data_IF_188730622557
#
_entry.id   IF_188730622557
#
_cell.length_a   1.000
_cell.length_b   1.000
_cell.length_c   1.000
_cell.angle_alpha   90.00
_cell.angle_beta   90.00
_cell.angle_gamma   90.00
#
_symmetry.space_group_name_H-M   'P 1'
#
loop_
_entity.id
_entity.type
_entity.pdbx_description
1 polymer ?
#
# COMPACT_ATOMS: atom_id res chain seq x y z
N UNK A 1 -9.20 -8.69 10.77
CA UNK A 1 -8.82 -8.79 9.19
C UNK A 1 -9.00 -7.60 8.65
N UNK A 2 -7.76 -7.60 7.83
CA UNK A 2 -7.68 -6.49 7.00
C UNK A 2 -8.22 -6.58 5.76
N UNK A 3 -8.97 -5.77 4.98
CA UNK A 3 -9.44 -6.39 3.59
C UNK A 3 -8.05 -6.23 3.07
N UNK A 4 -8.22 -6.57 1.65
CA UNK A 4 -7.27 -6.90 0.42
C UNK A 4 -7.88 -6.11 -0.62
N UNK A 5 -7.10 -4.78 -1.16
CA UNK A 5 -7.86 -4.08 -1.84
C UNK A 5 -7.49 -4.42 -2.99
N UNK A 6 -6.03 -5.02 -3.24
CA UNK A 6 -5.66 -5.26 -4.80
C UNK A 6 -4.51 -6.66 -4.70
N UNK A 7 -4.70 -7.16 -5.04
CA UNK A 7 -3.47 -8.52 -5.40
C UNK A 7 -3.46 -8.53 -7.16
N UNK A 8 -1.53 -8.52 -6.90
CA UNK A 8 -0.90 -8.62 -8.55
C UNK A 8 0.09 -9.90 -7.93
N UNK A 9 -0.10 -10.94 -8.71
CA UNK A 9 0.73 -12.02 -8.49
C UNK A 9 0.23 -12.62 -7.25
N UNK A 10 1.98 -12.80 -6.42
CA UNK A 10 2.03 -12.75 -4.76
C UNK A 10 2.23 -11.51 -4.33
N UNK A 11 1.96 -10.81 -4.85
CA UNK A 11 2.03 -9.18 -4.14
C UNK A 11 0.43 -8.91 -3.67
N UNK A 12 0.07 -8.25 -2.34
CA UNK A 12 -0.95 -8.19 -1.51
C UNK A 12 -1.00 -6.79 -1.30
N UNK A 13 -1.83 -5.85 -1.76
CA UNK A 13 -2.31 -4.39 -0.70
C UNK A 13 -3.43 -4.51 -0.08
N UNK A 14 -3.55 -3.73 0.72
CA UNK A 14 -4.31 -3.49 1.85
C UNK A 14 -4.36 -2.50 2.89
N UNK A 15 -5.40 -2.25 3.62
CA UNK A 15 -5.18 -1.33 4.57
C UNK A 15 -5.22 -1.97 6.40
N UNK A 16 -4.70 -1.50 7.23
CA UNK A 16 -4.74 -1.21 8.59
C UNK A 16 -5.80 -0.48 9.55
N UNK A 17 -6.89 -0.90 9.34
CA UNK A 17 -8.19 0.22 10.29
C UNK A 17 -7.92 0.49 11.26
N UNK A 18 -6.96 -0.33 12.14
CA UNK A 18 -6.29 0.40 13.14
C UNK A 18 -5.28 1.80 13.83
N UNK A 19 -4.54 1.67 12.01
CA UNK A 19 -3.67 2.35 12.00
C UNK A 19 -3.94 3.90 11.56
N UNK A 20 -2.81 4.60 11.47
CA UNK A 20 -3.26 6.26 11.11
C UNK A 20 -4.38 6.54 9.84
N UNK A 21 -4.44 7.70 10.45
CA UNK A 21 -5.54 8.39 9.27
C UNK A 21 -5.05 8.96 8.12
N UNK A 22 -4.41 9.14 7.95
CA UNK A 22 -3.08 9.75 6.33
C UNK A 22 -3.66 8.37 5.63
N UNK A 23 -3.51 8.94 4.25
CA UNK A 23 -4.03 7.83 3.26
C UNK A 23 -2.58 6.89 2.87
N UNK A 24 -3.06 5.78 3.65
CA UNK A 24 -1.78 4.90 3.19
C UNK A 24 -2.16 3.30 2.66
N UNK A 25 -1.15 2.64 1.93
CA UNK A 25 -1.43 1.79 1.63
C UNK A 25 -0.35 0.47 2.61
N UNK A 26 -0.85 -0.67 2.36
CA UNK A 26 0.49 -1.60 3.11
C UNK A 26 0.36 -2.59 2.00
N UNK A 27 1.81 -3.18 1.51
CA UNK A 27 2.31 -4.09 0.60
C UNK A 27 2.94 -5.17 1.08
N UNK A 28 2.25 -6.52 1.08
CA UNK A 28 2.59 -7.74 1.86
C UNK A 28 3.16 -8.22 0.46
N UNK A 29 4.38 -9.01 0.07
CA UNK A 29 4.93 -9.83 -0.43
C UNK A 29 5.96 -10.56 0.12
N UNK A 30 6.13 -12.10 -1.11
CA UNK A 30 6.65 -13.46 0.32
C UNK A 30 7.85 -13.43 0.46
N UNK A 31 8.89 -12.07 0.05
CA UNK A 31 9.84 -11.38 0.65
C UNK A 31 10.06 -10.76 1.63
N UNK A 32 8.61 -9.91 2.33
CA UNK A 32 8.58 -8.83 2.82
C UNK A 32 7.60 -7.62 2.71
N UNK A 33 7.59 -7.17 3.71
CA UNK A 33 5.97 -6.00 3.57
C UNK A 33 6.97 -4.55 3.38
N UNK A 34 6.05 -3.45 2.68
CA UNK A 34 6.05 -2.13 2.34
C UNK A 34 4.90 -1.35 3.09
N UNK A 35 4.92 -0.41 3.63
CA UNK A 35 4.08 0.58 3.84
C UNK A 35 4.33 1.96 2.76
N UNK A 36 3.11 2.39 1.58
CA UNK A 36 3.55 3.68 1.29
C UNK A 36 2.17 4.89 1.84
N UNK A 37 3.03 6.34 1.97
CA UNK A 37 1.97 7.29 1.68
C UNK A 37 1.51 7.08 -0.03
N UNK A 38 -0.09 7.65 0.33
CA UNK A 38 -0.36 8.17 -0.52
C UNK A 38 -0.88 9.81 -0.94
N UNK A 39 -0.74 10.15 -0.26
CA UNK A 39 -0.68 11.87 0.01
C UNK A 39 0.24 12.55 0.81
N UNK A 40 0.49 13.35 0.54
CA UNK A 40 0.75 14.69 -0.31
C UNK A 40 1.18 14.01 -2.25
N UNK A 41 2.59 13.22 -1.58
CA UNK A 41 2.79 12.37 -2.87
C UNK A 41 3.39 10.91 -2.28
N UNK A 42 3.45 9.74 -3.62
CA UNK A 42 3.55 8.42 -2.92
C UNK A 42 5.03 8.44 -2.53
N UNK A 43 5.04 8.04 -1.32
CA UNK A 43 6.24 7.75 -0.55
C UNK A 43 6.57 6.54 -0.02
N UNK A 44 7.65 5.93 0.27
CA UNK A 44 8.06 4.94 1.29
C UNK A 44 7.87 5.17 2.49
N UNK A 45 7.33 5.14 3.45
CA UNK A 45 7.12 4.62 5.12
C UNK A 45 8.11 4.03 5.23
N UNK A 46 7.41 2.49 5.17
CA UNK A 46 8.74 1.96 6.28
C UNK A 46 8.57 0.46 5.20
N UNK A 47 9.70 -0.42 5.61
CA UNK A 47 9.80 -1.54 5.00
C UNK A 47 10.40 -2.71 5.55
N UNK A 48 10.40 -3.84 5.13
CA UNK A 48 11.16 -4.77 5.76
C UNK A 48 11.37 -6.03 5.28
N UNK A 49 12.76 -6.37 4.92
CA UNK A 49 13.10 -7.87 3.94
C UNK A 49 13.00 -7.40 2.37
N UNK A 50 13.16 -6.46 2.05
CA UNK A 50 12.56 -5.94 0.52
C UNK A 50 14.34 -5.17 0.24
N UNK A 51 14.25 -5.43 -0.66
CA UNK A 51 15.86 -4.78 -1.42
C UNK A 51 15.40 -3.49 -2.38
N UNK A 52 16.02 -2.48 -2.46
CA UNK A 52 15.88 -1.26 -3.25
C UNK A 52 14.87 -1.69 -4.13
N UNK A 53 15.37 -2.86 -5.62
CA UNK A 53 14.64 -2.96 -6.39
C UNK A 53 12.94 -3.37 -6.42
N UNK A 54 13.36 -3.87 -5.46
CA UNK A 54 11.68 -4.59 -5.09
C UNK A 54 10.95 -3.23 -4.61
N UNK A 55 11.60 -2.37 -3.64
CA UNK A 55 10.76 -0.99 -3.40
C UNK A 55 10.23 -0.37 -4.73
N UNK A 56 11.51 0.10 -5.62
CA UNK A 56 10.93 0.81 -6.89
C UNK A 56 9.83 -0.08 -7.29
N UNK A 57 10.10 -1.56 -8.06
CA UNK A 57 9.03 -1.99 -8.18
C UNK A 57 7.44 -2.07 -7.36
N UNK A 58 7.22 -2.10 -6.49
CA UNK A 58 6.53 -1.59 -5.42
C UNK A 58 5.56 -0.04 -5.83
N UNK A 59 6.66 0.96 -5.70
CA UNK A 59 6.26 1.63 -5.64
C UNK A 59 5.65 2.22 -7.18
N UNK A 60 6.00 1.79 -7.83
CA UNK A 60 5.66 1.76 -9.21
C UNK A 60 3.91 1.25 -9.65
N UNK A 61 3.86 0.13 -9.10
CA UNK A 61 2.66 -0.58 -8.80
C UNK A 61 2.06 0.55 -8.10
N UNK A 62 2.12 0.83 -6.84
CA UNK A 62 1.46 1.67 -5.95
C UNK A 62 1.16 3.35 -7.31
N UNK A 63 2.21 3.77 -7.83
CA UNK A 63 1.56 5.13 -8.67
C UNK A 63 0.54 4.43 -9.39
N UNK A 64 0.97 3.79 -10.21
CA UNK A 64 0.19 2.67 -11.04
C UNK A 64 -1.30 2.90 -11.04
N UNK A 65 -1.99 2.25 -9.92
CA UNK A 65 -3.15 2.06 -8.85
C UNK A 65 -3.55 3.43 -8.01
N UNK A 66 -2.57 4.08 -7.88
CA UNK A 66 -3.01 5.45 -7.23
C UNK A 66 -4.35 5.48 -6.83
N UNK A 67 -4.88 5.86 -8.06
CA UNK A 67 -6.65 6.59 -7.83
C UNK A 67 -7.08 5.05 -7.46
N UNK A 68 -7.06 3.78 -7.38
CA UNK A 68 -7.84 2.89 -7.10
C UNK A 68 -7.15 2.82 -5.32
N UNK A 69 -6.70 3.29 -5.14
CA UNK A 69 -6.00 3.15 -3.40
C UNK A 69 -6.71 3.93 -3.00
N UNK A 70 -6.44 5.40 -3.41
CA UNK A 70 -7.43 6.85 -2.72
C UNK A 70 -8.68 6.12 -2.72
N UNK A 71 -9.69 5.92 -3.79
CA UNK A 71 -10.74 5.56 -3.64
C UNK A 71 -11.47 4.31 -2.89
N UNK A 72 -11.00 3.55 -2.44
CA UNK A 72 -11.02 2.19 -1.31
C UNK A 72 -10.45 3.01 -0.34
N UNK A 73 -9.21 3.96 0.70
CA UNK A 73 -9.16 4.66 1.10
C UNK A 73 -10.59 4.73 1.43
N UNK A 74 -11.06 5.90 0.73
CA UNK A 74 -12.07 6.62 1.20
C UNK A 74 -13.56 6.43 1.72
N UNK A 75 -13.75 5.27 0.44
CA UNK A 75 -14.84 4.50 1.02
C UNK A 75 -14.58 3.34 2.12
N UNK A 76 -13.55 2.95 2.76
CA UNK A 76 -13.43 1.74 4.04
C UNK A 76 -13.07 2.74 4.86
N UNK A 77 -13.23 4.21 5.13
CA UNK A 77 -13.16 4.99 6.21
C UNK A 77 -14.06 6.18 6.13
N UNK A 78 -14.61 6.73 4.99
CA UNK A 78 -15.37 7.48 5.18
C UNK A 78 -16.81 7.13 6.29
N UNK A 79 -16.81 6.33 6.94
CA UNK A 79 -17.83 5.75 7.91
C UNK A 79 -17.79 6.66 8.96
#
# INVERSE_FOLDING_TARGET
MSPTILRVGSIRFFFNSREELRKHVHVQTPDGVAKFWLEPIISLDHFHGLNNKRLNELQDLVKKHEKVFIRAWEKHFSK
#
